data_IF_051415465356
#
_entry.id   IF_051415465356
#
_cell.length_a   1.000
_cell.length_b   1.000
_cell.length_c   1.000
_cell.angle_alpha   90.00
_cell.angle_beta   90.00
_cell.angle_gamma   90.00
#
_symmetry.space_group_name_H-M   'P 1'
#
loop_
_entity.id
_entity.type
_entity.pdbx_description
1 polymer ?
#
# COMPACT_ATOMS: atom_id res chain seq x y z
N UNK A 1 16.49 -2.64 11.41
CA UNK A 1 15.32 -1.97 10.62
C UNK A 1 14.54 -1.02 11.70
N UNK A 2 14.02 -1.72 12.70
CA UNK A 2 12.68 -0.73 14.08
C UNK A 2 13.75 0.47 14.61
N UNK A 3 15.16 0.13 14.81
CA UNK A 3 15.69 1.33 15.15
C UNK A 3 15.78 3.08 14.19
N UNK A 4 15.27 2.41 12.61
CA UNK A 4 15.49 3.34 11.85
C UNK A 4 14.28 3.60 11.36
N UNK A 5 13.20 3.03 11.84
CA UNK A 5 11.42 3.38 11.96
C UNK A 5 11.52 4.25 13.52
N UNK A 6 11.48 4.10 14.20
CA UNK A 6 11.41 4.73 15.71
C UNK A 6 11.79 5.93 15.40
N UNK A 7 13.16 6.69 14.82
CA UNK A 7 13.75 7.65 14.44
C UNK A 7 13.41 8.75 13.07
N UNK A 8 12.23 8.32 12.89
CA UNK A 8 11.53 9.14 11.66
C UNK A 8 10.43 10.22 12.30
N UNK A 9 10.57 11.44 12.05
CA UNK A 9 9.68 12.12 12.83
C UNK A 9 8.54 12.58 11.42
N UNK A 10 7.55 11.64 12.01
CA UNK A 10 5.91 11.23 11.29
C UNK A 10 5.20 12.75 10.92
N UNK A 11 5.30 13.79 11.37
CA UNK A 11 5.15 15.24 11.18
C UNK A 11 6.28 15.62 10.39
N UNK A 12 7.03 15.18 10.04
CA UNK A 12 7.75 15.99 9.11
C UNK A 12 7.85 15.63 7.37
N UNK A 13 7.18 13.93 7.47
CA UNK A 13 6.70 13.38 5.94
C UNK A 13 6.77 14.43 4.90
N UNK A 14 5.30 15.16 5.97
CA UNK A 14 4.50 15.16 4.61
C UNK A 14 4.27 16.82 4.34
N UNK A 15 5.46 17.45 4.08
CA UNK A 15 6.02 18.70 4.01
C UNK A 15 5.80 18.63 2.33
N UNK A 16 5.56 20.18 1.92
CA UNK A 16 5.47 20.81 0.56
C UNK A 16 6.62 20.78 -0.34
N UNK A 17 7.08 20.74 -1.45
CA UNK A 17 7.93 21.46 -1.99
C UNK A 17 7.09 22.14 -3.49
N UNK A 18 8.03 23.30 -4.10
CA UNK A 18 7.62 23.94 -5.01
C UNK A 18 7.06 23.33 -5.98
N UNK A 19 7.70 22.20 -6.11
CA UNK A 19 7.06 21.14 -7.32
C UNK A 19 6.17 20.56 -7.25
N UNK A 20 5.45 20.38 -6.06
CA UNK A 20 4.31 19.22 -6.07
C UNK A 20 3.22 19.64 -6.98
N UNK A 21 2.43 18.36 -7.35
CA UNK A 21 1.33 18.54 -8.25
C UNK A 21 0.33 18.85 -6.93
N UNK A 22 -0.61 18.58 -7.60
CA UNK A 22 -2.08 19.14 -6.93
C UNK A 22 -2.78 18.64 -5.64
N UNK A 23 -2.59 18.20 -4.79
CA UNK A 23 -3.05 17.19 -3.41
C UNK A 23 -2.75 18.00 -1.87
N UNK A 24 -3.42 17.57 -0.85
CA UNK A 24 -3.61 18.11 0.41
C UNK A 24 -2.15 18.31 1.05
N UNK A 25 -1.58 17.14 1.05
CA UNK A 25 -0.09 17.05 1.47
C UNK A 25 1.12 17.11 0.72
N UNK A 26 1.93 16.98 0.72
CA UNK A 26 3.35 17.13 -0.11
C UNK A 26 4.39 15.38 0.22
N UNK A 27 5.15 15.32 -0.40
CA UNK A 27 5.85 14.30 -0.24
C UNK A 27 7.20 14.70 0.12
N UNK A 28 7.87 16.08 0.13
CA UNK A 28 9.05 16.43 0.22
C UNK A 28 10.12 15.45 1.17
N UNK A 29 9.38 15.49 2.74
CA UNK A 29 10.31 14.68 3.77
C UNK A 29 10.16 13.19 3.41
N UNK A 30 8.79 12.52 2.84
CA UNK A 30 8.46 11.19 3.03
C UNK A 30 9.92 11.05 1.85
N UNK A 31 10.15 11.74 0.64
CA UNK A 31 11.00 11.67 -0.50
C UNK A 31 12.14 11.75 0.17
N UNK A 32 12.52 12.33 0.69
CA UNK A 32 14.01 12.63 1.22
C UNK A 32 14.42 11.57 2.23
N UNK A 33 13.31 11.35 3.04
CA UNK A 33 14.17 10.25 3.98
C UNK A 33 14.37 8.70 2.89
N UNK A 34 13.24 8.84 1.96
CA UNK A 34 13.47 7.56 1.55
C UNK A 34 14.44 7.40 0.50
N UNK A 35 15.16 8.54 -0.17
CA UNK A 35 16.21 8.73 -0.31
C UNK A 35 17.67 8.72 0.51
N UNK A 36 17.83 8.64 1.64
CA UNK A 36 18.30 8.68 2.55
C UNK A 36 18.40 7.16 2.41
N UNK A 37 17.59 6.14 2.16
CA UNK A 37 17.41 4.74 2.78
C UNK A 37 17.90 3.99 1.63
N UNK A 38 17.29 4.44 0.52
CA UNK A 38 17.84 3.85 -0.93
C UNK A 38 18.40 4.19 -1.76
N UNK A 39 19.04 5.75 -1.76
CA UNK A 39 19.88 6.19 -2.31
C UNK A 39 19.53 5.99 -3.79
N UNK A 40 20.38 5.66 -4.60
CA UNK A 40 19.95 5.44 -6.55
C UNK A 40 19.74 3.68 -6.88
N UNK A 41 19.50 3.47 -5.52
CA UNK A 41 19.25 1.97 -5.78
C UNK A 41 18.23 1.22 -6.83
N UNK A 42 18.12 0.44 -7.75
CA UNK A 42 17.40 -0.31 -8.81
C UNK A 42 17.13 -1.78 -8.02
N UNK A 43 15.61 -2.23 -9.23
CA UNK A 43 15.24 -3.51 -8.67
C UNK A 43 16.31 -3.99 -9.00
N UNK A 44 17.04 -4.09 -9.82
CA UNK A 44 18.51 -4.86 -10.06
C UNK A 44 19.55 -5.21 -9.08
N UNK A 45 19.21 -4.60 -8.40
CA UNK A 45 20.31 -4.28 -7.18
C UNK A 45 19.37 -5.53 -5.73
N UNK A 46 18.30 -5.33 -5.99
CA UNK A 46 17.54 -6.32 -4.84
C UNK A 46 17.63 -7.76 -4.94
N UNK A 47 17.77 -8.29 -3.79
CA UNK A 47 18.62 -10.11 -3.54
C UNK A 47 17.32 -10.88 -3.54
N UNK A 48 15.98 -9.79 -3.64
CA UNK A 48 14.83 -10.95 -3.64
C UNK A 48 14.27 -9.93 -4.58
N UNK A 49 13.03 -11.06 -5.31
CA UNK A 49 12.41 -10.22 -6.72
C UNK A 49 11.50 -9.51 -5.81
N UNK A 50 11.65 -8.26 -6.61
CA UNK A 50 9.90 -7.71 -6.30
C UNK A 50 9.30 -6.87 -7.24
N UNK A 51 7.83 -6.23 -6.94
CA UNK A 51 7.35 -5.69 -7.88
C UNK A 51 6.65 -4.52 -7.26
N UNK A 52 6.30 -3.68 -7.58
CA UNK A 52 5.41 -2.80 -7.07
C UNK A 52 4.11 -2.25 -7.66
N UNK A 53 3.12 -1.96 -7.31
CA UNK A 53 1.62 -1.88 -7.90
C UNK A 53 1.35 -0.34 -8.01
N UNK A 54 1.33 0.47 -9.47
CA UNK A 54 0.46 1.88 -8.97
C UNK A 54 -0.63 1.58 -10.20
N UNK A 55 -1.12 2.98 -10.41
CA UNK A 55 -2.38 2.91 -10.97
C UNK A 55 -2.52 4.48 -11.86
N UNK A 56 -2.06 4.23 -12.97
CA UNK A 56 -2.19 4.93 -14.01
C UNK A 56 -3.52 5.81 -14.22
N UNK A 57 -3.73 6.83 -13.74
CA UNK A 57 -5.09 7.56 -13.20
C UNK A 57 -5.65 7.75 -14.94
N UNK A 58 -4.59 7.73 -16.04
CA UNK A 58 -5.38 8.35 -17.51
C UNK A 58 -5.92 7.07 -17.81
N UNK A 59 -5.46 6.32 -17.95
CA UNK A 59 -5.88 5.18 -18.76
C UNK A 59 -6.92 4.03 -18.13
N UNK A 60 -6.68 4.58 -16.30
CA UNK A 60 -7.26 3.42 -14.89
C UNK A 60 -7.17 2.27 -15.19
N UNK A 61 -5.32 1.91 -15.44
CA UNK A 61 -5.22 0.85 -15.71
C UNK A 61 -3.91 0.53 -14.72
N UNK A 62 -3.95 -1.18 -13.99
CA UNK A 62 -2.68 -1.01 -12.97
C UNK A 62 -1.76 -1.26 -13.79
N UNK A 63 -0.05 -0.99 -13.35
CA UNK A 63 0.79 -0.53 -13.36
C UNK A 63 1.58 -1.47 -12.62
N UNK A 64 2.45 -1.99 -13.36
CA UNK A 64 3.29 -3.12 -12.51
C UNK A 64 4.79 -2.08 -12.49
N UNK A 65 5.57 -2.20 -11.46
CA UNK A 65 6.74 -1.44 -11.29
C UNK A 65 8.33 -2.58 -10.74
N UNK A 66 8.59 -3.27 -11.15
CA UNK A 66 9.86 -3.99 -11.30
C UNK A 66 11.29 -3.81 -12.05
N UNK A 67 11.11 -2.47 -12.31
CA UNK A 67 12.38 -2.11 -12.66
C UNK A 67 12.40 -0.86 -12.87
N UNK A 68 13.91 -0.50 -12.75
CA UNK A 68 13.98 1.37 -12.53
C UNK A 68 14.65 1.21 -11.80
N UNK A 69 14.37 3.02 -11.09
CA UNK A 69 15.18 3.35 -9.68
C UNK A 69 13.81 2.98 -8.42
N UNK A 70 14.57 2.54 -7.25
CA UNK A 70 13.66 1.72 -6.57
C UNK A 70 12.41 3.24 -5.67
N UNK A 71 13.40 4.60 -5.55
CA UNK A 71 12.58 6.07 -4.68
C UNK A 71 11.61 6.10 -5.74
N UNK A 72 11.66 6.21 -7.18
CA UNK A 72 10.46 6.71 -7.72
C UNK A 72 9.63 5.43 -8.08
N UNK A 73 9.64 4.61 -7.58
CA UNK A 73 8.59 3.06 -7.61
C UNK A 73 7.79 3.43 -6.67
N UNK A 74 8.64 3.80 -5.08
CA UNK A 74 7.82 3.92 -4.07
C UNK A 74 7.22 5.02 -3.66
N UNK A 75 7.70 6.02 -4.37
CA UNK A 75 6.82 7.23 -3.97
C UNK A 75 5.64 6.78 -5.03
N UNK A 76 5.65 6.44 -6.19
CA UNK A 76 4.64 5.73 -7.10
C UNK A 76 3.43 5.36 -6.04
N UNK A 77 3.93 3.86 -5.72
CA UNK A 77 3.01 2.87 -5.43
C UNK A 77 1.96 3.98 -3.65
N UNK A 78 2.98 4.98 -3.29
CA UNK A 78 1.98 5.70 -1.79
C UNK A 78 1.69 6.78 -2.32
N UNK A 79 1.98 7.36 -3.50
CA UNK A 79 0.97 8.69 -3.76
C UNK A 79 -0.56 8.09 -3.91
N UNK A 80 -1.04 8.27 -2.37
CA UNK A 80 -2.76 8.27 -1.65
C UNK A 80 -3.43 9.32 -2.78
N UNK A 81 -4.74 9.00 -3.63
CA UNK A 81 -5.43 10.12 -4.52
C UNK A 81 -5.89 11.06 -3.68
N UNK A 82 -5.90 12.74 -3.77
CA UNK A 82 -6.14 13.59 -3.11
C UNK A 82 -5.26 13.98 -1.97
N UNK A 83 -4.94 12.91 -0.89
CA UNK A 83 -3.71 12.79 -0.23
C UNK A 83 -2.48 13.70 -0.58
N UNK A 84 -1.97 12.88 -1.31
CA UNK A 84 -0.48 12.53 -1.99
C UNK A 84 -0.49 13.10 -3.23
N UNK A 85 0.53 13.66 -3.64
CA UNK A 85 0.55 14.00 -4.97
C UNK A 85 1.23 13.41 -6.22
N UNK A 86 0.30 12.73 -7.53
CA UNK A 86 0.55 12.01 -8.61
C UNK A 86 1.85 11.81 -8.83
N UNK A 87 2.23 10.99 -8.96
CA UNK A 87 4.14 10.37 -9.53
C UNK A 87 4.10 10.38 -10.98
N UNK A 88 4.70 11.23 -11.79
CA UNK A 88 5.11 11.05 -13.41
C UNK A 88 6.04 10.13 -13.33
N UNK A 89 6.04 8.99 -14.44
CA UNK A 89 6.49 8.08 -14.36
C UNK A 89 6.70 7.76 -15.79
N UNK A 90 7.40 8.02 -16.90
CA UNK A 90 7.55 8.42 -18.16
C UNK A 90 6.19 8.41 -18.71
N UNK A 91 5.55 8.08 -19.63
CA UNK A 91 4.18 8.72 -19.91
C UNK A 91 2.56 8.62 -19.48
N UNK A 92 3.07 7.72 -17.45
CA UNK A 92 1.88 7.78 -17.13
C UNK A 92 1.66 8.97 -15.75
N UNK A 93 0.77 8.90 -15.45
CA UNK A 93 0.45 9.85 -14.00
C UNK A 93 -0.14 9.14 -12.92
N UNK A 94 1.36 8.26 -12.20
CA UNK A 94 0.91 7.31 -11.21
C UNK A 94 -0.06 7.50 -9.79
N UNK A 95 -0.25 6.53 -9.70
CA UNK A 95 -1.36 7.22 -7.69
C UNK A 95 -1.05 5.64 -7.10
N UNK A 96 -0.96 5.77 -6.05
CA UNK A 96 -1.17 4.37 -5.14
C UNK A 96 -1.62 2.80 -5.66
N UNK A 97 -1.54 1.80 -5.97
CA UNK A 97 -1.87 0.66 -6.15
C UNK A 97 -3.08 0.28 -5.79
N UNK A 98 -3.31 0.11 -4.53
CA UNK A 98 -4.04 0.03 -3.88
C UNK A 98 -5.89 0.51 -4.26
N UNK A 99 -5.97 1.68 -5.08
CA UNK A 99 -6.94 2.24 -5.64
C UNK A 99 -7.94 0.88 -6.58
N UNK A 100 -6.78 -0.30 -7.29
CA UNK A 100 -7.31 -0.89 -8.26
C UNK A 100 -6.81 -2.32 -7.31
N UNK A 101 -5.56 -2.51 -6.94
CA UNK A 101 -5.60 -4.03 -6.51
C UNK A 101 -4.58 -3.89 -5.24
N UNK A 102 -5.20 -3.59 -3.74
CA UNK A 102 -5.01 -3.10 -2.54
C UNK A 102 -4.21 -4.72 -1.88
N UNK A 103 -4.37 -5.86 -2.50
CA UNK A 103 -3.41 -6.96 -2.04
C UNK A 103 -2.68 -7.31 -3.34
N UNK A 104 -1.68 -7.65 -4.36
CA UNK A 104 -1.37 -7.94 -5.16
C UNK A 104 -1.31 -9.31 -5.59
N UNK A 105 -1.75 -10.04 -5.25
CA UNK A 105 -1.55 -11.62 -4.88
C UNK A 105 -1.41 -12.42 -6.44
N UNK A 106 -2.15 -11.40 -7.53
CA UNK A 106 -1.56 -11.50 -8.62
C UNK A 106 0.06 -11.69 -9.20
N UNK A 107 0.03 -10.55 -8.82
CA UNK A 107 1.75 -9.84 -9.64
C UNK A 107 2.65 -11.05 -8.43
N UNK A 108 2.40 -11.24 -7.32
CA UNK A 108 3.54 -11.74 -6.33
C UNK A 108 3.42 -13.01 -6.89
N UNK A 109 2.40 -13.75 -7.04
CA UNK A 109 2.20 -15.46 -8.03
C UNK A 109 3.06 -15.13 -9.29
N UNK A 110 3.16 -13.98 -10.25
CA UNK A 110 3.87 -13.82 -11.35
C UNK A 110 5.45 -13.94 -11.03
N UNK A 111 5.75 -13.16 -10.33
CA UNK A 111 6.98 -13.54 -9.83
C UNK A 111 7.53 -14.37 -8.89
N UNK A 112 6.61 -15.06 -8.39
CA UNK A 112 6.97 -16.33 -7.84
C UNK A 112 6.43 -17.36 -7.93
N UNK A 113 5.96 -18.02 -9.03
CA UNK A 113 5.16 -19.24 -9.56
C UNK A 113 5.49 -20.26 -8.55
N UNK A 114 6.14 -20.78 -8.32
CA UNK A 114 6.47 -21.65 -7.49
C UNK A 114 5.74 -22.05 -5.95
N UNK A 115 6.01 -20.84 -5.43
CA UNK A 115 6.32 -20.55 -4.06
C UNK A 115 4.51 -20.46 -3.31
N UNK A 116 3.95 -20.54 -2.47
CA UNK A 116 2.71 -20.41 -2.02
C UNK A 116 3.01 -18.80 -1.92
N UNK A 117 1.38 -17.83 -1.74
CA UNK A 117 1.31 -16.22 -1.81
C UNK A 117 1.34 -15.86 -0.25
N UNK A 118 1.66 -15.62 0.52
CA UNK A 118 1.06 -15.30 1.57
C UNK A 118 0.83 -13.81 1.24
N UNK A 119 -0.31 -13.19 1.57
CA UNK A 119 -1.24 -12.03 1.61
C UNK A 119 -1.42 -11.60 2.69
N UNK A 120 -0.60 -10.26 2.85
CA UNK A 120 -0.68 -9.66 4.03
C UNK A 120 -2.19 -8.56 4.43
N UNK A 121 -2.67 -8.58 4.69
CA UNK A 121 -4.06 -7.77 4.57
C UNK A 121 -4.56 -6.61 5.95
N UNK A 122 -4.12 -5.37 5.64
CA UNK A 122 -4.29 -4.45 6.29
C UNK A 122 -5.86 -3.56 6.56
N UNK A 123 -6.18 -3.55 5.86
CA UNK A 123 -7.78 -3.44 5.32
C UNK A 123 -8.75 -3.90 6.48
N UNK A 124 -9.65 -3.63 7.03
CA UNK A 124 -11.06 -3.70 7.87
C UNK A 124 -11.62 -4.70 6.82
N UNK A 125 -12.17 -6.08 7.54
CA UNK A 125 -13.30 -6.47 6.90
C UNK A 125 -14.49 -5.40 6.32
N UNK A 126 -14.97 -5.54 5.11
CA UNK A 126 -16.82 -5.27 5.23
C UNK A 126 -17.21 -5.39 6.45
N UNK A 127 -18.27 -4.38 6.99
CA UNK A 127 -19.25 -3.96 8.06
C UNK A 127 -18.81 -4.10 9.26
N UNK A 128 -17.52 -4.18 9.71
CA UNK A 128 -16.75 -3.98 11.10
C UNK A 128 -15.96 -2.21 11.11
N UNK A 129 -16.63 -2.22 12.75
CA UNK A 129 -15.72 -0.43 13.00
C UNK A 129 -14.31 -0.88 12.65
N UNK A 130 -13.89 0.17 11.96
CA UNK A 130 -12.78 0.67 11.74
C UNK A 130 -12.91 1.18 10.23
N UNK A 131 -11.97 2.25 9.93
CA UNK A 131 -11.16 3.28 8.77
C UNK A 131 -10.14 3.28 8.67
N UNK A 132 -9.74 3.10 7.81
CA UNK A 132 -8.80 4.12 7.24
C UNK A 132 -8.60 5.37 7.36
N UNK A 133 -9.49 5.63 7.37
CA UNK A 133 -10.08 7.47 6.77
C UNK A 133 -10.34 8.37 7.73
N UNK A 134 -10.06 7.28 8.77
CA UNK A 134 -10.09 8.73 10.05
C UNK A 134 -9.12 9.84 10.02
N UNK A 135 -9.11 10.66 9.43
CA UNK A 135 -7.98 11.63 9.42
C UNK A 135 -7.83 12.51 10.88
N UNK A 136 -6.81 12.09 12.02
CA UNK A 136 -6.57 12.78 12.35
C UNK A 136 -6.08 13.53 11.78
N UNK A 137 -6.16 15.19 11.42
CA UNK A 137 -5.08 16.13 10.91
C UNK A 137 -3.82 17.07 11.56
N UNK A 138 -2.55 16.05 10.85
CA UNK A 138 -1.42 16.23 11.99
C UNK A 138 -0.71 17.34 12.55
N UNK A 139 -1.72 18.36 12.38
CA UNK A 139 -1.17 19.90 13.09
C UNK A 139 -2.02 20.57 14.24
N UNK A 140 -1.14 21.06 15.47
CA UNK A 140 -1.41 21.30 16.45
C UNK A 140 -2.07 22.76 16.34
N UNK A 141 -3.25 22.30 15.85
CA UNK A 141 -4.01 23.99 14.63
C UNK A 141 -5.31 24.05 16.78
N UNK A 142 -5.05 25.66 16.69
CA UNK A 142 -6.16 26.13 17.92
C UNK A 142 -7.46 25.49 17.65
N UNK A 143 -7.58 25.27 18.88
CA UNK A 143 -9.53 24.39 18.36
C UNK A 143 -9.76 25.42 17.91
N UNK A 144 -10.52 26.92 18.24
CA UNK A 144 -11.27 27.78 17.93
C UNK A 144 -11.18 27.96 16.24
N UNK A 145 -10.56 27.30 15.16
CA UNK A 145 -10.48 27.53 13.90
C UNK A 145 -11.41 26.45 13.48
N UNK A 146 -10.71 24.94 13.94
CA UNK A 146 -11.05 24.02 13.75
C UNK A 146 -12.86 24.01 13.58
N UNK A 147 -13.27 24.39 14.63
CA UNK A 147 -15.09 24.06 14.53
C UNK A 147 -15.48 24.89 13.46
N UNK A 148 -14.75 26.12 13.15
CA UNK A 148 -15.04 26.74 11.79
C UNK A 148 -15.22 26.15 10.49
N UNK A 149 -13.93 25.83 10.11
CA UNK A 149 -13.43 24.95 9.20
C UNK A 149 -14.05 23.36 8.65
N UNK A 150 -14.33 22.50 9.78
CA UNK A 150 -15.13 21.43 9.99
C UNK A 150 -16.62 21.28 9.87
N UNK A 151 -17.19 22.74 9.14
CA UNK A 151 -18.08 23.00 9.22
C UNK A 151 -18.61 23.58 7.57
N UNK A 152 -17.06 23.78 7.01
CA UNK A 152 -17.44 24.18 5.29
C UNK A 152 -17.88 22.75 4.61
N UNK A 153 -18.84 22.69 3.76
CA UNK A 153 -19.49 22.23 3.56
C UNK A 153 -18.47 21.20 2.85
N UNK A 154 -17.64 21.70 1.96
CA UNK A 154 -16.89 21.26 1.27
C UNK A 154 -15.48 20.35 1.65
N UNK A 155 -15.23 20.48 3.63
CA UNK A 155 -14.63 19.31 4.17
C UNK A 155 -15.30 18.32 4.25
N UNK A 156 -17.02 18.69 4.88
CA UNK A 156 -17.65 17.28 5.41
C UNK A 156 -18.19 16.87 3.75
N UNK A 157 -18.32 17.25 2.85
CA UNK A 157 -18.25 16.69 1.47
C UNK A 157 -16.84 16.04 0.85
N UNK A 158 -15.69 16.08 1.34
CA UNK A 158 -14.31 15.41 0.95
C UNK A 158 -14.56 14.30 1.94
N UNK A 159 -14.89 14.30 3.20
CA UNK A 159 -14.94 13.08 4.59
C UNK A 159 -15.60 12.47 4.03
N UNK A 160 -16.46 12.60 3.37
CA UNK A 160 -17.90 11.67 3.36
C UNK A 160 -17.18 11.10 1.82
N UNK A 161 -16.76 11.68 0.42
CA UNK A 161 -16.31 11.27 -0.74
C UNK A 161 -15.44 10.09 0.02
N UNK A 162 -14.19 10.14 0.97
CA UNK A 162 -13.13 9.52 1.02
C UNK A 162 -13.72 8.32 1.89
N UNK A 163 -14.47 8.06 2.69
CA UNK A 163 -15.25 7.10 3.61
C UNK A 163 -15.87 6.36 2.55
N UNK A 164 -16.54 6.64 1.05
CA UNK A 164 -17.43 6.39 0.03
C UNK A 164 -15.63 5.83 -0.71
N UNK A 165 -14.82 6.00 -0.60
CA UNK A 165 -13.81 5.41 -1.09
C UNK A 165 -13.22 4.11 -0.70
N UNK A 166 -12.87 4.42 0.98
CA UNK A 166 -12.74 3.05 2.05
C UNK A 166 -13.24 2.14 1.67
N UNK A 167 -15.00 2.63 2.25
CA UNK A 167 -16.01 1.63 1.92
C UNK A 167 -15.89 0.77 0.33
N UNK A 168 -15.68 1.68 -0.65
CA UNK A 168 -15.27 0.56 -2.10
C UNK A 168 -14.00 -0.17 -2.21
N UNK A 169 -12.80 0.57 -1.33
CA UNK A 169 -11.64 -0.37 -1.39
C UNK A 169 -11.81 -1.77 -0.78
N UNK A 170 -12.84 -1.64 0.59
CA UNK A 170 -12.17 -2.82 1.35
C UNK A 170 -13.64 -3.86 0.47
N UNK A 171 -14.74 -3.77 -0.16
CA UNK A 171 -15.05 -4.69 -1.22
C UNK A 171 -14.38 -5.13 -2.23
N UNK A 172 -13.87 -3.90 -2.65
CA UNK A 172 -12.58 -4.74 -4.31
C UNK A 172 -11.22 -5.81 -3.33
N UNK A 173 -11.05 -5.26 -1.77
CA UNK A 173 -9.71 -6.15 -1.36
C UNK A 173 -10.70 -7.70 -1.39
N UNK A 174 -11.67 -7.72 -0.54
CA UNK A 174 -12.32 -8.80 -0.61
C UNK A 174 -12.64 -9.38 -1.70
N UNK A 175 -13.27 -9.08 -3.19
CA UNK A 175 -13.40 -9.29 -4.55
C UNK A 175 -12.29 -9.78 -4.72
N UNK A 176 -10.94 -9.25 -4.54
CA UNK A 176 -9.55 -9.70 -5.41
C UNK A 176 -9.39 -10.66 -4.84
N UNK A 177 -9.63 -10.49 -3.28
CA UNK A 177 -9.23 -12.00 -2.34
C UNK A 177 -9.35 -13.50 -2.88
N UNK A 178 -10.78 -12.82 -3.14
CA UNK A 178 -11.74 -14.28 -3.60
C UNK A 178 -11.32 -15.02 -4.99
N UNK A 179 -10.75 -13.79 -6.15
CA UNK A 179 -10.18 -14.17 -7.37
C UNK A 179 -8.92 -14.66 -7.58
N UNK A 180 -8.33 -14.18 -6.55
CA UNK A 180 -6.60 -14.47 -6.76
C UNK A 180 -5.92 -15.16 -5.45
N UNK A 181 -7.38 -16.15 -4.99
CA UNK A 181 -6.96 -16.83 -3.75
C UNK A 181 -5.36 -17.37 -3.61
N UNK A 182 -5.17 -16.19 -2.38
CA UNK A 182 -3.70 -16.59 -1.72
C UNK A 182 -3.53 -17.64 -0.99
N UNK A 183 -2.97 -18.72 -0.71
CA UNK A 183 -2.39 -19.81 0.20
C UNK A 183 -2.53 -19.56 1.36
N UNK A 184 -2.27 -18.30 2.17
CA UNK A 184 -2.41 -18.12 3.20
C UNK A 184 -2.78 -16.37 2.81
N UNK A 185 -3.98 -15.92 4.31
CA UNK A 185 -4.58 -14.54 4.08
C UNK A 185 -4.09 -14.35 5.69
N UNK A 186 -3.31 -12.90 5.96
CA UNK A 186 -3.21 -12.92 7.34
C UNK A 186 -3.88 -11.09 7.22
N UNK A 187 -4.44 -11.21 8.56
CA UNK A 187 -4.76 -9.57 9.07
C UNK A 187 -4.52 -9.37 9.80
N UNK A 188 -3.25 -8.83 10.46
CA UNK A 188 -2.76 -8.22 12.23
C UNK A 188 -4.02 -7.11 11.83
N UNK A 189 -4.08 -7.25 13.80
CA UNK A 189 -4.59 -6.79 14.64
C UNK A 189 -4.84 -4.73 14.03
N UNK A 190 -4.37 -4.09 12.96
CA UNK A 190 -4.12 -2.75 13.32
C UNK A 190 -5.46 -1.84 12.37
N UNK A 191 -6.58 -2.39 12.47
CA UNK A 191 -7.58 -1.71 11.76
C UNK A 191 -8.12 -0.31 12.66
N UNK A 192 -7.61 -0.22 13.56
CA UNK A 192 -7.96 0.83 15.08
C UNK A 192 -7.01 2.23 14.74
N UNK A 193 -6.25 2.06 13.51
CA UNK A 193 -4.88 2.71 13.35
C UNK A 193 -5.19 3.70 11.80
N UNK A 194 -5.38 4.97 12.07
CA UNK A 194 -6.14 5.30 10.73
C UNK A 194 -4.77 5.65 9.73
N UNK A 195 -4.38 6.22 8.62
CA UNK A 195 -3.39 5.96 7.83
C UNK A 195 -2.94 7.13 7.90
N UNK A 196 -3.48 8.51 8.41
CA UNK A 196 -2.54 9.02 8.76
C UNK A 196 -1.82 9.65 10.50
N UNK A 197 -2.50 8.69 11.00
CA UNK A 197 -2.48 8.71 12.45
C UNK A 197 -0.60 8.40 13.08
N UNK A 198 -0.63 9.50 13.52
CA UNK A 198 1.24 8.89 14.96
C UNK A 198 0.96 7.68 15.17
N UNK A 199 2.20 6.92 15.02
CA UNK A 199 2.26 5.18 15.69
C UNK A 199 3.39 5.32 16.32
N UNK A 200 2.72 4.35 17.20
CA UNK A 200 4.31 3.89 17.93
C UNK A 200 4.80 2.52 17.15
N UNK A 201 5.86 2.57 16.77
CA UNK A 201 6.73 1.74 15.60
C UNK A 201 6.73 0.71 16.08
N UNK A 202 7.00 0.91 17.56
CA UNK A 202 7.32 -0.87 18.53
C UNK A 202 5.93 -1.98 18.28
N UNK A 203 4.41 -0.91 18.78
CA UNK A 203 3.73 -1.40 18.66
C UNK A 203 3.03 -2.19 17.70
N UNK A 204 3.31 -1.10 16.82
CA UNK A 204 2.95 -1.23 15.24
C UNK A 204 3.63 -3.05 14.82
N UNK A 205 4.87 -3.06 15.05
CA UNK A 205 5.78 -4.00 14.34
C UNK A 205 5.28 -5.27 15.38
N UNK A 206 4.89 -5.12 16.70
CA UNK A 206 4.35 -5.89 17.78
C UNK A 206 2.92 -7.11 17.19
N UNK A 207 1.98 -6.22 16.69
CA UNK A 207 1.02 -6.67 16.39
C UNK A 207 1.13 -7.31 14.90
N UNK A 208 2.16 -7.09 13.99
CA UNK A 208 2.55 -8.02 12.72
C UNK A 208 3.27 -9.23 13.34
N UNK A 209 4.04 -9.31 13.84
CA UNK A 209 4.82 -10.69 14.68
C UNK A 209 4.18 -11.62 15.06
N UNK A 210 3.20 -11.17 16.10
CA UNK A 210 1.69 -11.42 16.45
C UNK A 210 1.17 -12.54 15.75
N UNK A 211 0.78 -11.82 14.38
CA UNK A 211 -0.22 -11.95 13.44
C UNK A 211 0.30 -13.06 12.82
N UNK A 212 2.21 -12.66 12.36
CA UNK A 212 2.85 -13.92 11.85
C UNK A 212 2.81 -15.11 12.23
N UNK A 213 3.48 -15.29 13.92
CA UNK A 213 3.24 -16.64 14.91
C UNK A 213 2.12 -17.17 14.50
N UNK A 214 1.35 -16.48 14.77
CA UNK A 214 -0.23 -16.98 14.86
C UNK A 214 -0.16 -17.52 13.31
N UNK A 215 0.23 -17.43 12.07
CA UNK A 215 0.31 -17.99 10.93
C UNK A 215 1.22 -19.05 10.75
N UNK A 216 2.27 -18.96 11.68
CA UNK A 216 3.07 -19.98 11.35
C UNK A 216 3.52 -21.32 10.92
N UNK A 217 2.24 -21.78 11.63
CA UNK A 217 2.06 -23.54 11.24
C UNK A 217 1.45 -23.62 9.74
N UNK A 218 0.25 -23.11 9.43
CA UNK A 218 -0.20 -22.81 8.43
C UNK A 218 1.00 -22.85 7.04
N UNK A 219 1.54 -21.53 7.58
CA UNK A 219 2.75 -20.94 6.27
C UNK A 219 4.08 -22.25 6.41
N UNK A 220 4.18 -23.01 6.95
CA UNK A 220 4.85 -24.19 7.33
C UNK A 220 4.00 -25.52 6.35
N UNK A 221 2.52 -25.72 6.75
CA UNK A 221 2.12 -26.33 6.19
C UNK A 221 2.50 -26.34 4.91
N UNK A 222 1.95 -24.99 4.18
CA UNK A 222 2.01 -24.57 2.88
C UNK A 222 2.91 -24.60 2.04
N UNK A 223 4.56 -25.08 2.71
CA UNK A 223 5.24 -25.47 2.18
C UNK A 223 6.18 -26.62 1.87
N UNK A 224 4.73 -28.04 2.73
CA UNK A 224 4.75 -29.36 2.19
C UNK A 224 5.31 -29.58 0.95
N UNK A 225 6.32 -30.69 1.21
CA UNK A 225 6.19 -31.73 -0.69
C UNK A 225 5.11 -31.61 -1.48
N UNK A 226 3.64 -32.24 -0.67
CA UNK A 226 2.65 -32.50 -1.35
C UNK A 226 2.31 -31.19 -2.35
N UNK A 227 2.33 -30.15 -1.50
CA UNK A 227 1.87 -28.77 -2.30
C UNK A 227 2.62 -28.22 -2.91
N UNK A 228 3.99 -28.47 -3.08
CA UNK A 228 4.83 -28.29 -3.95
C UNK A 228 4.89 -29.03 -5.27
N UNK A 229 4.79 -30.19 -5.27
CA UNK A 229 4.11 -31.04 -6.44
C UNK A 229 2.95 -30.36 -6.84
N UNK A 230 1.82 -30.24 -6.47
CA UNK A 230 0.78 -29.64 -6.96
C UNK A 230 1.33 -28.75 -8.03
N UNK A 231 1.83 -27.16 -7.12
CA UNK A 231 1.50 -26.15 -7.79
C UNK A 231 3.32 -26.54 -9.15
N UNK A 232 3.89 -27.73 -9.17
CA UNK A 232 4.57 -27.98 -10.51
C UNK A 232 4.01 -28.62 -11.71
N UNK A 233 3.02 -29.29 -11.66
CA UNK A 233 1.81 -29.27 -12.42
C UNK A 233 0.97 -29.06 -12.46
N UNK A 234 -0.28 -27.95 -11.65
CA UNK A 234 -0.88 -27.26 -12.09
C UNK A 234 -0.33 -25.53 -11.33
N UNK A 235 0.12 -25.11 -12.58
CA UNK A 235 0.31 -23.73 -13.00
C UNK A 235 -1.01 -22.70 -13.01
N UNK A 236 -2.10 -22.04 -11.73
CA UNK A 236 -2.94 -21.25 -12.34
C UNK A 236 -3.01 -19.92 -13.59
N UNK A 237 -3.71 -20.30 -14.23
CA UNK A 237 -3.97 -19.14 -15.19
C UNK A 237 -3.90 -18.06 -14.36
N UNK A 238 -3.21 -16.84 -14.54
CA UNK A 238 -3.02 -15.58 -14.15
C UNK A 238 -3.87 -15.06 -14.65
N UNK A 239 -5.36 -14.88 -14.21
CA UNK A 239 -6.39 -14.24 -15.05
C UNK A 239 -6.12 -12.47 -15.37
N UNK A 240 -5.79 -12.07 -15.83
CA UNK A 240 -5.66 -10.35 -15.97
C UNK A 240 -4.41 -10.24 -16.11
N UNK A 241 -3.47 -10.77 -16.21
CA UNK A 241 -2.18 -10.31 -15.87
C UNK A 241 -1.65 -10.32 -17.40
N UNK A 242 -1.36 -9.37 -18.24
CA UNK A 242 -0.23 -9.46 -19.21
C UNK A 242 0.66 -9.06 -19.27
N UNK A 243 1.87 -9.66 -19.32
CA UNK A 243 3.33 -9.71 -18.96
C UNK A 243 4.41 -8.72 -19.57
N UNK A 244 3.16 -8.49 -20.91
CA UNK A 244 3.79 -7.70 -21.74
C UNK A 244 3.57 -6.09 -22.01
N UNK A 245 3.17 -5.74 -20.67
CA UNK A 245 3.21 -4.28 -20.26
C UNK A 245 4.48 -3.55 -20.16
N UNK A 246 5.89 -4.33 -20.41
CA UNK A 246 6.98 -3.64 -19.46
C UNK A 246 7.02 -2.00 -20.22
N UNK A 247 7.22 -1.91 -18.52
CA UNK A 247 8.18 -0.70 -19.03
C UNK A 247 9.48 -0.57 -19.57
N UNK A 248 9.22 -0.70 -20.80
CA UNK A 248 10.42 0.20 -21.82
C UNK A 248 10.94 1.34 -21.95
#
# INVERSE_FOLDING_TARGET
>A
MEAQFSKVDQTKLFGRSPGDGPALLGVAGASKWLHEQLGERTFADLKIPCALTAVDIKSAREIVLDQGRLLDAVLATIALPGILPPQPIQDYQLVDGGVLDPVPVSVARSLAPRLPVVAVILTPLVGQTGSLTRFSLPFPILKPIVQRITRFRVAQAFEVFLHSVDAAGRLLTELRLQVDDPEIAIRPAVGHIGLLDKVDVHDVIRLGEEAMDAALPEIKRSLAWPNRLRRRWFTPAVWGFNPRQEVR
#
